data_IF_231940323997
#
_entry.id   IF_231940323997
#
_cell.length_a   1.000
_cell.length_b   1.000
_cell.length_c   1.000
_cell.angle_alpha   90.00
_cell.angle_beta   90.00
_cell.angle_gamma   90.00
#
_symmetry.space_group_name_H-M   'P 1'
#
loop_
_entity.id
_entity.type
_entity.pdbx_description
1 polymer ?
#
# COMPACT_ATOMS: atom_id res chain seq x y z
N UNK A 1 -3.48 0.26 -22.73
CA UNK A 1 -4.01 0.31 -20.99
C UNK A 1 -5.75 0.03 -21.15
N UNK A 2 -6.44 -1.25 -20.37
CA UNK A 2 -7.92 -0.90 -20.66
C UNK A 2 -8.51 0.07 -19.98
N UNK A 3 -9.32 0.32 -19.78
CA UNK A 3 -10.54 1.10 -19.12
C UNK A 3 -10.40 1.10 -17.47
N UNK A 4 -10.26 -0.37 -17.14
CA UNK A 4 -10.26 -0.47 -15.83
C UNK A 4 -8.44 -0.07 -15.57
N UNK A 5 -7.85 -0.26 -16.26
CA UNK A 5 -6.33 -0.13 -15.82
C UNK A 5 -6.22 1.25 -15.58
N UNK A 6 -6.82 2.47 -16.41
CA UNK A 6 -6.75 4.09 -16.26
C UNK A 6 -7.74 4.09 -14.80
N UNK A 7 -8.65 3.43 -15.47
CA UNK A 7 -9.37 3.85 -13.71
C UNK A 7 -8.33 3.79 -12.37
N UNK A 8 -7.88 2.23 -12.28
CA UNK A 8 -7.01 1.92 -11.13
C UNK A 8 -6.19 3.54 -10.85
N UNK A 9 -5.64 3.86 -11.94
CA UNK A 9 -4.10 4.51 -12.01
C UNK A 9 -4.45 5.77 -11.64
N UNK A 10 -5.47 6.01 -12.09
CA UNK A 10 -6.02 7.55 -12.03
C UNK A 10 -6.55 7.92 -9.96
N UNK A 11 -7.01 6.63 -9.74
CA UNK A 11 -7.48 6.69 -8.38
C UNK A 11 -5.85 5.64 -7.60
N UNK A 12 -4.97 5.56 -7.81
CA UNK A 12 -3.63 5.25 -7.28
C UNK A 12 -3.03 6.76 -7.12
N UNK A 13 -2.92 7.46 -5.79
CA UNK A 13 -1.85 8.49 -5.81
C UNK A 13 -0.26 8.54 -6.41
N UNK A 14 0.43 7.58 -5.95
CA UNK A 14 1.58 7.06 -6.30
C UNK A 14 1.45 6.68 -7.82
N UNK A 15 0.28 6.85 -9.06
CA UNK A 15 0.49 6.82 -10.49
C UNK A 15 0.97 5.16 -10.83
N UNK A 16 1.20 4.24 -9.73
CA UNK A 16 1.69 3.38 -10.76
C UNK A 16 0.91 2.24 -9.98
N UNK A 17 0.97 0.62 -10.53
CA UNK A 17 1.01 -0.49 -9.49
C UNK A 17 1.81 -0.91 -9.01
N UNK A 18 1.17 -1.73 -7.61
CA UNK A 18 2.32 -1.91 -6.59
C UNK A 18 3.41 -3.07 -7.48
N UNK A 19 4.76 -3.40 -7.40
CA UNK A 19 5.48 -4.14 -7.20
C UNK A 19 5.32 -5.23 -5.86
N UNK A 20 6.26 -6.65 -6.02
CA UNK A 20 6.28 -6.83 -4.87
C UNK A 20 6.96 -6.70 -3.54
N UNK A 21 8.15 -5.76 -4.55
CA UNK A 21 9.11 -4.68 -3.58
C UNK A 21 8.44 -3.92 -2.15
N UNK A 22 7.35 -3.66 -2.53
CA UNK A 22 6.86 -2.44 -2.04
C UNK A 22 5.91 -3.49 -0.77
N UNK A 23 5.90 -4.45 -0.71
CA UNK A 23 5.17 -5.81 0.41
C UNK A 23 6.50 -5.61 1.04
N UNK A 24 7.67 -5.76 1.20
CA UNK A 24 8.79 -6.40 1.99
C UNK A 24 8.77 -5.80 2.75
N UNK A 25 9.11 -3.91 2.50
CA UNK A 25 9.73 -3.45 3.86
C UNK A 25 9.02 -3.41 4.80
N UNK A 26 7.31 -3.41 4.83
CA UNK A 26 6.15 -3.33 5.73
C UNK A 26 6.30 -5.02 6.27
N UNK A 27 6.39 -5.91 5.74
CA UNK A 27 6.93 -7.27 6.39
C UNK A 27 7.68 -7.40 7.15
N UNK A 28 9.10 -6.92 6.75
CA UNK A 28 10.00 -6.58 7.81
C UNK A 28 9.54 -6.10 9.18
N UNK A 29 9.06 -4.88 8.74
CA UNK A 29 9.09 -3.81 10.10
C UNK A 29 8.35 -4.65 10.89
N UNK A 30 7.17 -5.71 10.20
CA UNK A 30 6.55 -6.08 11.32
C UNK A 30 6.66 -7.23 11.96
N UNK A 31 7.91 -7.99 11.32
CA UNK A 31 8.53 -9.09 12.10
C UNK A 31 9.62 -8.47 12.77
N UNK A 32 9.87 -7.29 12.91
CA UNK A 32 11.36 -6.75 13.62
C UNK A 32 10.37 -6.51 15.06
N UNK A 33 10.92 -6.98 16.15
CA UNK A 33 10.29 -6.66 17.41
C UNK A 33 11.13 -5.66 17.90
N UNK A 34 12.19 -5.49 17.53
CA UNK A 34 12.96 -3.96 17.44
C UNK A 34 12.08 -2.43 17.05
N UNK A 35 11.60 -2.61 16.03
CA UNK A 35 10.98 -1.91 15.09
C UNK A 35 9.22 -1.45 15.25
N UNK A 36 8.66 -2.82 15.92
CA UNK A 36 7.20 -2.53 15.71
C UNK A 36 6.91 -3.32 16.89
N UNK A 37 7.49 -3.81 17.61
CA UNK A 37 7.28 -4.57 19.50
C UNK A 37 5.86 -4.29 20.25
N UNK A 38 5.24 -3.49 19.46
CA UNK A 38 4.29 -2.87 20.38
C UNK A 38 2.78 -2.34 19.46
N UNK A 39 3.09 -2.82 18.31
CA UNK A 39 1.99 -2.63 17.25
C UNK A 39 1.71 -4.24 16.68
N UNK A 40 0.22 -4.06 17.62
CA UNK A 40 -0.64 -5.30 17.47
C UNK A 40 -2.07 -4.90 17.25
N UNK A 41 -2.76 -5.82 16.40
CA UNK A 41 -4.29 -5.46 16.44
C UNK A 41 -4.76 -4.73 14.79
N UNK A 42 -3.57 -4.36 14.31
CA UNK A 42 -3.76 -3.37 12.59
C UNK A 42 -3.52 -3.96 11.82
N UNK A 43 -4.29 -3.19 10.85
CA UNK A 43 -4.20 -3.27 9.48
C UNK A 43 -3.35 -2.15 8.67
N UNK A 44 -2.55 -2.37 8.42
CA UNK A 44 -1.50 -1.85 7.41
C UNK A 44 -1.56 -1.81 5.74
N UNK A 45 -2.47 -0.64 5.14
CA UNK A 45 -2.28 -0.41 3.63
C UNK A 45 -0.89 -0.07 2.93
N UNK A 46 -0.55 -0.74 2.33
CA UNK A 46 0.37 -0.89 1.10
C UNK A 46 -0.11 -0.58 -0.03
N UNK A 47 -0.73 0.30 -0.37
CA UNK A 47 -1.38 0.15 -1.68
C UNK A 47 -1.29 1.74 -2.64
N UNK A 48 -0.52 2.41 -2.48
CA UNK A 48 0.15 3.54 -3.04
C UNK A 48 -1.21 4.78 -3.09
N UNK A 49 -1.47 4.81 -1.30
CA UNK A 49 -2.92 5.73 -1.45
C UNK A 49 -3.71 5.80 -1.67
N UNK A 50 -4.33 4.27 -2.48
CA UNK A 50 -5.79 3.85 -3.21
C UNK A 50 -6.70 4.38 -2.31
N UNK A 51 -6.42 3.51 -0.96
CA UNK A 51 -7.94 3.27 0.05
C UNK A 51 -7.55 4.67 0.85
N UNK A 52 -6.62 5.67 0.92
CA UNK A 52 -7.34 7.44 1.38
C UNK A 52 -7.60 8.05 0.53
N UNK A 53 -7.44 7.64 -1.14
CA UNK A 53 -8.23 8.58 -1.94
C UNK A 53 -9.64 8.74 -2.15
N UNK A 54 -9.86 9.81 -2.19
CA UNK A 54 -11.54 10.67 -1.81
C UNK A 54 -12.31 10.54 -3.41
N UNK A 55 -11.91 10.42 -4.46
CA UNK A 55 -12.68 10.09 -5.74
C UNK A 55 -12.33 11.14 -6.15
N UNK A 56 -11.94 12.62 -5.86
CA UNK A 56 -11.98 13.76 -6.18
C UNK A 56 -11.21 14.26 -6.06
#
# INVERSE_FOLDING_TARGET
PTARTKKILDHTPLGRFGAQEDLTGTLLWLCDSKASGFVTGTVIPVDGGFAAYSGV
#
